data_IF_751599071184
#
_entry.id   IF_751599071184
#
_cell.length_a   1.000
_cell.length_b   1.000
_cell.length_c   1.000
_cell.angle_alpha   90.00
_cell.angle_beta   90.00
_cell.angle_gamma   90.00
#
_symmetry.space_group_name_H-M   'P 1'
#
loop_
_entity.id
_entity.type
_entity.pdbx_description
1 polymer ?
#
# COMPACT_ATOMS: atom_id res chain seq x y z
N UNK A 1 -71.24 12.74 -16.59
CA UNK A 1 -70.15 13.61 -17.04
C UNK A 1 -69.15 13.90 -16.18
N UNK A 2 -67.58 13.72 -16.01
CA UNK A 2 -66.65 14.50 -15.73
C UNK A 2 -66.55 15.46 -14.41
N UNK A 3 -66.08 15.38 -13.07
CA UNK A 3 -64.38 14.93 -12.89
C UNK A 3 -64.17 15.37 -11.50
N UNK A 4 -62.75 15.13 -10.91
CA UNK A 4 -61.64 14.53 -11.16
C UNK A 4 -61.80 13.18 -9.82
N UNK A 5 -60.57 12.62 -10.25
CA UNK A 5 -59.67 11.88 -8.95
C UNK A 5 -58.63 12.54 -8.33
N UNK A 6 -58.33 12.02 -6.98
CA UNK A 6 -57.50 12.74 -5.80
C UNK A 6 -56.66 11.67 -5.41
N UNK A 7 -55.23 11.28 -6.12
CA UNK A 7 -53.98 11.08 -5.56
C UNK A 7 -53.78 9.85 -4.09
N UNK A 8 -53.97 8.54 -4.78
CA UNK A 8 -53.25 8.02 -3.79
C UNK A 8 -51.73 7.84 -3.54
N UNK A 9 -51.88 7.65 -2.01
CA UNK A 9 -50.35 8.03 -1.80
C UNK A 9 -49.80 6.94 -1.70
N UNK A 10 -48.49 6.88 -2.91
CA UNK A 10 -47.74 5.69 -2.59
C UNK A 10 -46.85 6.07 -1.91
N UNK A 11 -46.12 4.69 -1.07
CA UNK A 11 -45.02 4.86 -0.31
C UNK A 11 -43.68 4.90 -0.90
N UNK A 12 -43.10 5.41 -1.40
CA UNK A 12 -41.56 5.08 -1.73
C UNK A 12 -41.04 4.82 -0.76
N UNK A 13 -40.86 3.30 -1.29
CA UNK A 13 -39.89 2.90 -0.52
C UNK A 13 -38.30 2.76 -1.22
N UNK A 14 -37.61 3.83 -0.56
CA UNK A 14 -36.38 4.32 -1.59
C UNK A 14 -35.07 2.90 -0.46
N UNK A 15 -35.63 1.92 -1.24
CA UNK A 15 -34.61 0.80 -1.29
C UNK A 15 -33.44 0.88 -1.80
N UNK A 16 -32.05 1.70 -0.91
CA UNK A 16 -30.99 1.45 -0.69
C UNK A 16 -30.47 0.36 -1.27
N UNK A 17 -30.42 -0.09 -1.77
CA UNK A 17 -29.53 -1.56 -2.30
C UNK A 17 -28.13 -0.96 -2.56
N UNK A 18 -27.81 -0.69 -2.24
CA UNK A 18 -25.89 -1.06 -1.99
C UNK A 18 -25.51 -1.48 -3.07
N UNK A 19 -25.21 -1.27 -4.58
CA UNK A 19 -24.92 -2.01 -5.33
C UNK A 19 -23.65 -2.49 -5.03
N UNK A 20 -22.95 -3.65 -4.58
CA UNK A 20 -21.83 -4.49 -4.43
C UNK A 20 -21.41 -3.92 -5.85
N UNK A 21 -19.34 -3.78 -5.46
CA UNK A 21 -18.69 -3.23 -6.10
C UNK A 21 -19.29 -3.78 -7.61
N UNK A 22 -19.16 -3.78 -8.96
CA UNK A 22 -18.98 -4.48 -10.02
C UNK A 22 -17.53 -5.09 -10.29
N UNK A 23 -17.48 -6.39 -9.39
CA UNK A 23 -16.46 -6.77 -9.64
C UNK A 23 -16.31 -7.68 -11.15
N UNK A 24 -15.51 -7.31 -11.76
CA UNK A 24 -15.29 -7.86 -13.41
C UNK A 24 -15.20 -9.18 -13.17
N UNK A 25 -15.77 -10.30 -13.46
CA UNK A 25 -15.48 -11.94 -13.56
C UNK A 25 -14.94 -12.08 -14.08
N UNK A 26 -13.27 -12.89 -13.63
CA UNK A 26 -11.96 -12.82 -14.76
C UNK A 26 -12.79 -14.30 -15.55
N UNK A 27 -12.37 -13.83 -17.06
CA UNK A 27 -12.52 -14.57 -18.22
C UNK A 27 -11.63 -15.76 -17.49
N UNK A 28 -12.17 -16.63 -17.49
CA UNK A 28 -11.61 -18.31 -17.15
C UNK A 28 -10.39 -18.48 -17.81
N UNK A 29 -9.34 -18.47 -17.53
CA UNK A 29 -7.77 -19.52 -18.25
C UNK A 29 -8.33 -20.40 -19.01
N UNK A 30 -7.82 -20.43 -20.25
CA UNK A 30 -7.83 -21.52 -21.47
C UNK A 30 -6.41 -22.87 -20.84
N UNK A 31 -6.86 -23.88 -21.03
CA UNK A 31 -6.07 -24.95 -20.63
C UNK A 31 -4.11 -24.57 -20.87
N UNK A 32 -4.01 -23.92 -22.03
CA UNK A 32 -2.62 -23.85 -22.13
C UNK A 32 -2.62 -22.19 -21.44
N UNK A 33 -3.41 -21.55 -21.03
CA UNK A 33 -2.91 -20.51 -20.55
C UNK A 33 -2.97 -20.84 -18.83
N UNK A 34 -3.45 -21.54 -18.64
CA UNK A 34 -3.66 -22.16 -17.13
C UNK A 34 -1.94 -22.58 -17.33
N UNK A 35 -1.77 -23.35 -17.87
CA UNK A 35 -0.39 -24.27 -18.06
C UNK A 35 0.74 -23.16 -17.90
N UNK A 36 0.81 -22.40 -18.95
CA UNK A 36 1.85 -21.14 -19.13
C UNK A 36 1.48 -20.53 -17.65
N UNK A 37 0.56 -20.13 -16.83
CA UNK A 37 0.26 -19.64 -15.54
C UNK A 37 1.59 -20.33 -14.33
N UNK A 38 0.88 -21.75 -14.65
CA UNK A 38 1.14 -22.84 -13.64
C UNK A 38 3.53 -22.27 -13.80
N UNK A 39 3.51 -22.66 -15.02
CA UNK A 39 4.86 -22.35 -15.29
C UNK A 39 5.47 -20.61 -14.86
N UNK A 40 4.98 -19.85 -15.20
CA UNK A 40 5.37 -18.58 -14.44
C UNK A 40 5.11 -18.73 -13.16
N UNK A 41 3.88 -19.50 -12.88
CA UNK A 41 4.27 -19.20 -10.62
C UNK A 41 5.65 -19.97 -10.18
N UNK A 42 5.74 -21.27 -11.12
CA UNK A 42 6.96 -21.93 -10.26
C UNK A 42 8.33 -20.75 -10.85
N UNK A 43 8.25 -20.35 -11.82
CA UNK A 43 9.67 -19.06 -12.47
C UNK A 43 9.75 -18.53 -11.04
N UNK A 44 8.70 -17.50 -11.05
CA UNK A 44 8.86 -16.59 -9.86
C UNK A 44 8.85 -16.95 -8.86
N UNK A 45 7.99 -17.84 -8.31
CA UNK A 45 8.61 -18.62 -6.97
C UNK A 45 10.04 -19.00 -6.54
N UNK A 46 10.61 -19.55 -7.60
CA UNK A 46 12.23 -20.00 -7.54
C UNK A 46 13.43 -18.58 -7.68
N UNK A 47 12.04 -17.75 -8.32
CA UNK A 47 13.49 -16.72 -8.20
C UNK A 47 13.21 -15.73 -6.76
N UNK A 48 12.08 -15.30 -6.44
CA UNK A 48 12.12 -14.87 -5.27
C UNK A 48 12.30 -15.72 -3.69
N UNK A 49 12.34 -16.67 -3.92
CA UNK A 49 13.33 -17.66 -3.02
C UNK A 49 14.54 -18.08 -3.01
N UNK A 50 15.39 -17.78 -4.52
CA UNK A 50 16.54 -17.32 -4.77
C UNK A 50 17.37 -15.73 -4.45
N UNK A 51 16.39 -15.13 -4.06
CA UNK A 51 16.29 -13.51 -3.96
C UNK A 51 16.88 -13.63 -2.69
N UNK A 52 15.79 -13.94 -1.80
CA UNK A 52 15.93 -14.00 -0.41
C UNK A 52 17.38 -14.92 0.17
N UNK A 53 17.42 -16.05 -0.43
CA UNK A 53 18.63 -16.85 -0.15
C UNK A 53 19.65 -16.31 -0.65
N UNK A 54 20.00 -15.25 -1.75
CA UNK A 54 21.00 -15.09 -2.15
C UNK A 54 21.88 -16.24 -3.63
N UNK A 55 21.27 -17.06 -3.30
CA UNK A 55 21.26 -18.18 -4.48
C UNK A 55 21.29 -17.88 -5.74
N UNK A 56 22.55 -17.62 -6.46
CA UNK A 56 22.68 -17.16 -7.99
C UNK A 56 22.95 -18.05 -8.81
N UNK A 57 23.15 -19.09 -7.98
CA UNK A 57 22.74 -20.46 -9.67
C UNK A 57 21.54 -20.93 -9.37
N UNK A 58 20.96 -20.69 -8.54
CA UNK A 58 19.32 -20.71 -8.69
C UNK A 58 18.40 -19.60 -9.97
N UNK A 59 18.87 -18.58 -9.79
CA UNK A 59 18.53 -17.59 -10.73
C UNK A 59 19.04 -17.76 -12.36
N UNK A 60 20.37 -18.33 -11.63
CA UNK A 60 20.85 -18.55 -13.71
C UNK A 60 20.05 -20.28 -14.44
N UNK A 61 19.14 -20.59 -13.61
CA UNK A 61 18.78 -21.87 -14.00
C UNK A 61 17.25 -21.48 -14.55
N UNK A 62 16.66 -19.99 -14.51
CA UNK A 62 15.18 -19.70 -14.42
C UNK A 62 15.31 -18.62 -14.93
N UNK A 63 16.16 -18.00 -15.14
CA UNK A 63 16.19 -16.66 -16.01
C UNK A 63 17.47 -16.75 -16.74
N UNK A 64 17.42 -16.09 -18.51
CA UNK A 64 18.58 -16.02 -18.99
C UNK A 64 19.79 -15.43 -19.16
N UNK A 65 20.96 -16.29 -19.37
CA UNK A 65 21.94 -15.40 -19.28
C UNK A 65 22.16 -14.12 -20.07
N UNK A 66 22.52 -13.28 -19.63
CA UNK A 66 22.72 -11.88 -20.07
C UNK A 66 21.54 -10.88 -19.91
N UNK A 67 20.52 -11.33 -19.73
CA UNK A 67 19.15 -10.93 -20.00
C UNK A 67 19.23 -9.58 -18.49
N UNK A 68 18.22 -8.46 -18.96
CA UNK A 68 17.92 -7.39 -18.02
C UNK A 68 17.25 -8.19 -16.52
N UNK A 69 16.65 -8.76 -16.65
CA UNK A 69 16.20 -9.61 -15.50
C UNK A 69 17.03 -10.17 -15.13
N UNK A 70 17.50 -11.06 -15.22
CA UNK A 70 18.94 -11.82 -14.15
C UNK A 70 19.57 -10.10 -13.59
N UNK A 71 19.98 -9.35 -13.90
CA UNK A 71 20.88 -8.38 -13.61
C UNK A 71 19.71 -7.52 -12.25
N UNK A 72 18.33 -7.08 -12.52
CA UNK A 72 17.89 -7.01 -11.91
C UNK A 72 17.24 -7.68 -10.55
N UNK A 73 16.90 -8.99 -10.57
CA UNK A 73 17.17 -10.05 -9.69
C UNK A 73 18.17 -10.09 -8.87
N UNK A 74 19.48 -10.01 -9.24
CA UNK A 74 20.22 -9.89 -9.06
C UNK A 74 21.19 -8.46 -7.89
N UNK A 75 20.21 -7.25 -8.37
CA UNK A 75 20.05 -6.27 -8.05
C UNK A 75 19.12 -6.37 -6.72
N UNK A 76 17.69 -7.09 -6.53
CA UNK A 76 17.23 -6.77 -5.91
C UNK A 76 17.36 -7.73 -4.83
N UNK A 77 17.89 -8.97 -4.98
CA UNK A 77 18.55 -9.74 -4.11
C UNK A 77 19.88 -8.85 -3.12
N UNK A 78 20.33 -8.74 -3.88
CA UNK A 78 22.19 -7.72 -3.39
C UNK A 78 21.27 -6.67 -2.39
N UNK A 79 19.86 -5.54 -2.91
CA UNK A 79 19.56 -4.63 -2.04
C UNK A 79 19.21 -4.97 -0.83
N UNK A 80 18.05 -6.21 -0.81
CA UNK A 80 17.56 -6.88 -0.22
C UNK A 80 17.99 -7.49 1.48
N UNK A 81 19.43 -7.99 0.81
CA UNK A 81 20.57 -8.50 2.45
C UNK A 81 20.88 -7.64 2.98
N UNK A 82 21.41 -6.45 2.37
CA UNK A 82 22.11 -5.13 2.74
C UNK A 82 20.99 -4.93 3.49
N UNK A 83 19.70 -4.26 3.16
CA UNK A 83 18.68 -3.85 4.01
C UNK A 83 18.82 -4.49 5.14
N UNK A 84 18.27 -5.97 5.07
CA UNK A 84 18.24 -6.82 6.39
C UNK A 84 18.95 -6.79 7.26
N UNK A 85 20.21 -6.84 7.01
CA UNK A 85 21.35 -6.83 7.70
C UNK A 85 21.99 -5.79 8.09
N UNK A 86 21.54 -4.48 7.96
CA UNK A 86 21.79 -2.85 8.63
C UNK A 86 20.69 -2.89 9.35
N UNK A 87 19.49 -3.90 9.22
CA UNK A 87 18.54 -3.33 9.91
C UNK A 87 18.48 -4.73 11.84
N UNK A 88 19.46 -5.45 11.46
CA UNK A 88 19.75 -6.67 12.24
C UNK A 88 18.71 -7.94 12.16
N UNK A 89 18.12 -8.10 10.59
CA UNK A 89 16.89 -8.74 10.40
C UNK A 89 17.19 -10.03 9.45
N UNK A 90 16.82 -10.80 9.53
CA UNK A 90 16.62 -11.91 8.56
C UNK A 90 15.57 -12.53 8.25
N UNK A 91 15.62 -12.61 6.66
CA UNK A 91 14.09 -12.91 5.71
C UNK A 91 14.07 -14.05 5.90
N UNK A 92 13.24 -14.63 6.70
CA UNK A 92 13.02 -16.38 7.10
C UNK A 92 11.87 -16.97 5.90
N UNK A 93 11.28 -16.43 4.52
CA UNK A 93 10.76 -16.82 3.81
C UNK A 93 10.04 -15.81 3.33
N UNK A 94 9.29 -16.44 1.46
CA UNK A 94 8.55 -15.24 1.27
C UNK A 94 7.09 -16.77 0.39
N UNK A 95 6.03 -16.20 0.45
CA UNK A 95 4.80 -17.12 -0.45
C UNK A 95 4.81 -15.53 -1.39
N UNK A 96 4.72 -16.51 -2.66
CA UNK A 96 3.78 -15.74 -3.98
C UNK A 96 2.65 -16.31 -4.26
N UNK A 97 2.33 -15.24 -4.53
CA UNK A 97 0.77 -14.98 -5.33
C UNK A 97 0.50 -14.80 -6.60
N UNK A 98 -0.20 -15.32 -8.03
CA UNK A 98 -0.03 -14.71 -9.12
C UNK A 98 -1.57 -14.41 -10.16
N UNK A 99 -1.77 -13.28 -10.33
CA UNK A 99 -2.78 -13.58 -11.12
C UNK A 99 -1.76 -13.13 -12.63
N UNK A 100 -2.98 -13.58 -13.75
CA UNK A 100 -2.57 -13.33 -14.80
C UNK A 100 -3.37 -12.26 -15.46
N UNK A 101 -3.51 -11.47 -16.02
CA UNK A 101 -5.13 -10.39 -16.45
C UNK A 101 -5.22 -11.18 -17.78
N UNK A 102 -3.57 -10.97 -18.76
CA UNK A 102 -3.47 -10.92 -19.63
C UNK A 102 -2.05 -12.25 -20.34
N UNK A 103 -2.61 -13.38 -21.24
CA UNK A 103 -1.50 -14.03 -21.51
C UNK A 103 -1.43 -14.13 -22.81
N UNK A 104 -0.57 -13.58 -23.42
CA UNK A 104 -0.15 -13.86 -25.43
C UNK A 104 0.69 -14.72 -25.89
N UNK A 105 0.07 -15.66 -26.30
CA UNK A 105 1.03 -16.55 -26.88
C UNK A 105 1.62 -15.65 -28.49
N UNK A 106 3.10 -15.35 -28.61
CA UNK A 106 3.57 -15.29 -29.75
C UNK A 106 4.07 -16.32 -30.97
N UNK A 107 4.45 -17.16 -30.25
CA UNK A 107 4.64 -18.51 -30.73
C UNK A 107 4.97 -20.11 -30.13
N UNK A 108 5.34 -21.01 -30.39
CA UNK A 108 5.58 -22.51 -29.70
C UNK A 108 6.27 -22.45 -28.37
N UNK A 109 7.16 -21.29 -28.58
CA UNK A 109 8.67 -21.04 -27.76
C UNK A 109 8.75 -19.57 -27.17
N UNK A 110 7.27 -18.98 -27.21
CA UNK A 110 7.18 -17.68 -27.13
C UNK A 110 6.52 -16.93 -26.05
N UNK A 111 6.10 -16.05 -25.31
CA UNK A 111 4.88 -16.10 -24.26
C UNK A 111 4.71 -14.65 -23.89
N UNK A 112 4.32 -13.57 -23.88
CA UNK A 112 4.24 -12.47 -23.25
C UNK A 112 3.28 -12.73 -22.23
N UNK A 113 3.51 -12.21 -20.82
CA UNK A 113 2.20 -12.39 -19.92
C UNK A 113 2.38 -10.75 -19.14
N UNK A 114 1.33 -10.32 -19.21
CA UNK A 114 1.19 -9.44 -18.09
C UNK A 114 0.56 -9.74 -16.76
N UNK A 115 1.58 -9.54 -15.37
CA UNK A 115 1.41 -10.83 -14.17
C UNK A 115 1.02 -9.27 -13.12
N UNK A 116 0.29 -9.47 -11.84
CA UNK A 116 0.33 -8.98 -10.65
C UNK A 116 0.87 -9.69 -9.96
N UNK A 117 2.07 -9.95 -9.13
CA UNK A 117 2.50 -10.69 -8.08
C UNK A 117 2.41 -10.17 -6.95
N UNK A 118 1.98 -10.78 -5.91
CA UNK A 118 1.83 -10.61 -4.63
C UNK A 118 2.47 -11.48 -3.83
N UNK A 119 3.59 -10.69 -3.19
CA UNK A 119 4.44 -11.20 -2.65
C UNK A 119 4.46 -10.68 -1.22
N UNK A 120 4.69 -12.07 -0.27
CA UNK A 120 4.64 -11.73 1.46
C UNK A 120 6.12 -12.18 1.99
N UNK A 121 6.56 -11.72 2.56
CA UNK A 121 8.03 -12.02 3.09
C UNK A 121 7.53 -11.82 4.46
N UNK A 122 8.19 -13.19 5.17
CA UNK A 122 8.75 -13.24 6.95
C UNK A 122 9.90 -12.80 6.73
N UNK A 123 10.27 -11.96 8.09
CA UNK A 123 11.17 -11.33 8.59
C UNK A 123 11.16 -11.23 10.15
N UNK A 124 12.47 -11.52 10.58
CA UNK A 124 12.91 -11.74 12.45
C UNK A 124 13.78 -11.24 13.07
N UNK A 125 14.08 -10.89 14.16
CA UNK A 125 15.21 -10.17 14.34
C UNK A 125 16.34 -11.53 14.07
N UNK A 126 17.57 -10.98 13.92
CA UNK A 126 18.57 -11.55 14.09
C UNK A 126 19.02 -12.68 15.32
N UNK A 127 19.51 -13.54 15.30
CA UNK A 127 19.98 -14.52 16.25
C UNK A 127 18.60 -14.50 17.20
N UNK A 128 17.71 -14.17 16.84
CA UNK A 128 16.10 -14.39 17.71
C UNK A 128 16.41 -16.67 17.95
N UNK A 129 16.31 -16.47 19.09
CA UNK A 129 16.18 -18.18 19.14
C UNK A 129 14.46 -18.41 18.72
N UNK A 130 14.20 -19.54 18.14
CA UNK A 130 13.56 -20.46 17.40
C UNK A 130 12.23 -20.56 18.63
N UNK A 131 11.62 -19.40 18.70
CA UNK A 131 10.53 -19.36 19.69
C UNK A 131 9.68 -19.99 19.09
N UNK A 132 9.30 -21.55 18.95
CA UNK A 132 7.72 -21.74 18.73
C UNK A 132 6.29 -20.63 18.90
N UNK A 133 5.67 -21.14 18.11
CA UNK A 133 4.51 -19.72 17.87
C UNK A 133 5.24 -18.25 18.32
N UNK A 134 6.08 -17.72 18.07
CA UNK A 134 6.51 -16.48 17.88
C UNK A 134 5.73 -16.03 16.44
N UNK A 135 4.96 -14.62 16.29
CA UNK A 135 4.65 -14.69 14.95
C UNK A 135 5.51 -13.69 14.38
N UNK A 136 6.02 -14.30 13.61
CA UNK A 136 6.72 -13.63 11.87
C UNK A 136 6.38 -12.41 11.52
N UNK A 137 7.14 -11.78 11.92
CA UNK A 137 6.79 -10.27 11.06
C UNK A 137 6.76 -10.65 9.94
N UNK A 138 5.17 -9.69 8.97
CA UNK A 138 4.78 -10.01 7.92
C UNK A 138 4.69 -8.41 7.17
N UNK A 139 5.06 -8.61 5.86
CA UNK A 139 4.61 -8.04 4.77
C UNK A 139 4.52 -7.53 3.57
N UNK A 140 3.47 -7.30 2.60
CA UNK A 140 3.20 -7.32 1.51
C UNK A 140 3.33 -6.59 0.56
N UNK A 141 4.00 -6.80 -0.70
CA UNK A 141 4.40 -6.11 -1.86
C UNK A 141 3.18 -6.96 -2.91
N UNK A 142 2.80 -5.73 -3.75
CA UNK A 142 1.94 -6.19 -4.95
C UNK A 142 2.44 -5.58 -6.25
N UNK A 143 2.96 -6.26 -6.88
CA UNK A 143 3.55 -5.46 -8.24
C UNK A 143 2.95 -6.33 -9.62
N UNK A 144 3.08 -5.10 -10.62
CA UNK A 144 2.63 -5.42 -11.79
C UNK A 144 3.88 -5.39 -12.93
N UNK A 145 4.20 -6.76 -13.42
CA UNK A 145 5.20 -7.35 -13.85
C UNK A 145 4.51 -7.60 -15.71
N UNK A 146 5.90 -6.97 -16.79
CA UNK A 146 5.54 -7.31 -18.18
C UNK A 146 6.33 -8.54 -18.34
N UNK A 147 6.26 -10.17 -18.39
CA UNK A 147 7.09 -10.93 -18.64
C UNK A 147 7.54 -11.38 -19.86
N UNK A 148 8.10 -11.44 -20.09
CA UNK A 148 8.23 -12.46 -21.45
C UNK A 148 8.85 -13.54 -21.71
N UNK A 149 8.52 -14.83 -21.13
CA UNK A 149 9.09 -16.28 -21.35
C UNK A 149 9.69 -17.06 -22.74
N UNK A 150 10.57 -17.54 -22.44
CA UNK A 150 10.63 -18.28 -24.00
C UNK A 150 10.91 -19.85 -23.48
N UNK A 151 11.46 -20.38 -24.30
CA UNK A 151 11.15 -21.94 -24.27
C UNK A 151 12.64 -22.20 -25.17
N UNK A 152 13.80 -23.02 -23.95
CA UNK A 152 15.13 -23.69 -24.99
C UNK A 152 15.18 -25.36 -24.50
N UNK A 153 15.50 -25.47 -25.83
CA UNK A 153 16.00 -27.16 -25.43
C UNK A 153 14.50 -27.83 -24.17
N UNK A 154 13.36 -27.41 -24.25
CA UNK A 154 12.21 -27.63 -23.90
C UNK A 154 12.07 -26.99 -22.33
N UNK A 155 12.77 -26.97 -21.67
CA UNK A 155 13.08 -25.86 -20.69
C UNK A 155 11.82 -24.50 -20.82
N UNK A 156 11.61 -23.90 -20.28
CA UNK A 156 11.00 -22.74 -19.91
C UNK A 156 12.03 -21.47 -18.82
N UNK A 157 12.13 -20.27 -19.61
CA UNK A 157 13.00 -19.38 -19.28
C UNK A 157 12.19 -18.20 -18.99
N UNK A 158 12.26 -17.15 -17.73
CA UNK A 158 12.18 -16.03 -18.04
C UNK A 158 13.16 -15.41 -19.25
N UNK A 159 12.79 -14.93 -19.60
CA UNK A 159 13.73 -13.91 -20.74
C UNK A 159 14.07 -12.26 -20.54
N UNK A 160 12.52 -11.99 -20.09
CA UNK A 160 12.35 -10.06 -19.82
C UNK A 160 11.55 -10.42 -18.53
N UNK A 161 11.82 -8.94 -17.52
CA UNK A 161 10.63 -8.80 -16.89
C UNK A 161 11.00 -7.38 -16.44
N UNK A 162 10.12 -6.40 -17.00
CA UNK A 162 9.98 -5.63 -16.69
C UNK A 162 9.10 -4.92 -16.13
N UNK A 163 9.12 -4.02 -14.95
CA UNK A 163 8.29 -3.62 -14.12
C UNK A 163 8.91 -2.33 -13.24
N UNK A 164 8.11 -1.66 -12.28
CA UNK A 164 8.28 -0.63 -11.28
C UNK A 164 9.12 -1.22 -9.80
N UNK A 165 10.01 -1.79 -9.80
CA UNK A 165 10.80 -2.50 -8.80
C UNK A 165 10.35 -1.61 -7.48
N UNK A 166 9.61 -1.70 -6.55
CA UNK A 166 9.57 -1.39 -5.22
C UNK A 166 11.15 -1.41 -4.59
N UNK A 167 11.94 -2.20 -4.82
CA UNK A 167 13.61 -2.79 -3.61
C UNK A 167 14.71 -2.06 -4.95
N UNK A 168 14.25 -1.20 -5.70
CA UNK A 168 15.65 -1.06 -6.19
C UNK A 168 14.97 0.27 -6.83
N UNK A 169 15.02 1.50 -5.69
CA UNK A 169 15.13 2.85 -6.01
C UNK A 169 16.84 2.87 -6.42
N UNK A 170 17.18 3.23 -7.28
CA UNK A 170 17.57 4.01 -8.49
C UNK A 170 17.85 3.30 -10.03
N UNK A 171 17.07 4.15 -11.14
CA UNK A 171 17.65 3.79 -11.91
C UNK A 171 18.30 5.17 -13.02
N UNK A 172 18.49 6.53 -12.16
CA UNK A 172 18.81 7.67 -12.98
C UNK A 172 20.63 8.02 -11.76
N UNK A 173 20.55 7.18 -10.98
CA UNK A 173 21.97 7.19 -10.03
C UNK A 173 23.12 6.12 -10.79
N UNK A 174 24.22 6.12 -11.13
CA UNK A 174 24.83 5.07 -11.41
C UNK A 174 25.72 4.26 -10.33
N UNK A 175 25.65 4.42 -9.53
CA UNK A 175 25.73 3.45 -8.22
C UNK A 175 24.45 2.68 -7.40
N UNK A 176 24.81 1.68 -6.91
CA UNK A 176 23.58 0.81 -6.30
C UNK A 176 22.74 2.03 -5.08
N UNK A 177 22.00 1.68 -4.51
CA UNK A 177 20.96 1.88 -3.46
C UNK A 177 21.87 0.75 -2.52
N UNK A 178 21.80 1.50 -1.63
CA UNK A 178 22.76 1.39 -0.35
C UNK A 178 21.89 1.90 0.83
N UNK A 179 21.05 1.41 1.53
CA UNK A 179 20.16 1.26 2.10
C UNK A 179 20.76 1.99 3.76
N UNK A 180 19.83 2.50 4.29
CA UNK A 180 20.23 3.63 5.38
C UNK A 180 20.48 2.77 6.56
N UNK A 181 21.89 3.08 7.03
CA UNK A 181 22.20 2.53 8.55
C UNK A 181 21.69 3.24 9.98
N UNK A 182 21.43 2.50 10.61
CA UNK A 182 21.11 2.24 12.34
C UNK A 182 20.07 1.71 12.63
N UNK A 183 20.39 1.48 14.13
CA UNK A 183 19.00 0.60 15.02
C UNK A 183 17.87 1.41 15.35
N UNK A 184 17.00 0.62 15.08
CA UNK A 184 15.53 1.31 15.73
C UNK A 184 15.22 0.46 17.26
N UNK A 185 15.46 1.43 18.44
CA UNK A 185 14.51 0.79 19.69
C UNK A 185 13.30 1.49 19.44
N UNK A 186 12.29 0.53 20.38
CA UNK A 186 10.80 1.18 19.83
C UNK A 186 10.30 0.89 21.04
N UNK A 187 8.88 2.22 20.76
CA UNK A 187 7.66 1.74 22.07
C UNK A 187 6.35 2.15 21.64
N UNK A 188 5.87 1.80 20.24
CA UNK A 188 5.03 1.98 19.57
C UNK A 188 4.08 2.94 20.01
N UNK A 189 3.92 4.60 19.64
CA UNK A 189 3.26 5.44 20.07
C UNK A 189 1.65 4.46 19.77
N UNK A 190 0.78 4.73 20.90
CA UNK A 190 -0.72 4.47 20.64
C UNK A 190 -1.51 5.27 19.62
N UNK A 191 -2.30 4.56 18.65
CA UNK A 191 -3.68 5.79 17.94
C UNK A 191 -4.15 6.96 18.57
N UNK A 192 -4.32 7.97 17.85
CA UNK A 192 -4.28 9.21 18.75
C UNK A 192 -5.37 9.57 18.53
N UNK A 193 -6.14 8.96 17.51
CA UNK A 193 -7.97 9.06 17.37
C UNK A 193 -9.00 8.21 16.92
N UNK A 194 -9.58 8.59 16.67
CA UNK A 194 -11.23 7.39 15.73
C UNK A 194 -10.53 8.25 14.16
N UNK A 195 -10.00 9.39 14.06
CA UNK A 195 -10.30 9.79 12.76
C UNK A 195 -8.62 9.01 12.11
N UNK A 196 -7.82 8.83 12.92
CA UNK A 196 -6.48 8.34 12.63
C UNK A 196 -7.09 6.40 12.68
N UNK A 197 -7.71 6.14 13.36
CA UNK A 197 -8.17 4.83 13.09
C UNK A 197 -8.95 4.45 12.16
N UNK A 198 -9.84 5.10 11.31
CA UNK A 198 -10.77 5.13 10.30
C UNK A 198 -9.55 5.22 9.37
N UNK A 199 -8.80 5.97 8.95
CA UNK A 199 -7.70 6.54 8.28
C UNK A 199 -6.85 5.09 7.75
N UNK A 200 -6.38 4.52 9.24
CA UNK A 200 -5.18 2.97 9.11
C UNK A 200 -6.14 2.07 8.76
N UNK A 201 -7.66 1.87 9.39
CA UNK A 201 -8.83 1.07 8.75
C UNK A 201 -8.45 1.40 7.11
N UNK A 202 -8.68 2.06 6.80
CA UNK A 202 -8.87 2.02 5.42
C UNK A 202 -7.95 2.30 4.57
N UNK A 203 -6.18 1.95 4.95
CA UNK A 203 -5.27 1.90 4.13
C UNK A 203 -5.01 0.46 4.25
N UNK A 204 -5.14 -0.68 5.49
CA UNK A 204 -5.56 -1.93 5.19
C UNK A 204 -6.33 -2.40 4.42
N UNK A 205 -7.50 -2.01 3.98
CA UNK A 205 -8.38 -2.54 3.35
C UNK A 205 -8.11 -2.25 1.81
N UNK A 206 -7.58 -1.05 1.75
CA UNK A 206 -7.88 -0.54 0.17
C UNK A 206 -6.43 -0.46 -0.73
N UNK A 207 -4.77 -0.69 -0.03
CA UNK A 207 -3.27 -0.86 -0.14
C UNK A 207 -3.36 -2.02 -1.50
N UNK A 208 -4.53 -2.15 -2.22
CA UNK A 208 -4.73 -2.66 -3.82
C UNK A 208 -3.77 -4.48 -3.74
N UNK A 209 -2.85 -4.50 -4.65
CA UNK A 209 -2.67 -6.38 -4.97
C UNK A 209 -1.93 -6.44 -4.01
N UNK A 210 -1.30 -6.47 -2.50
CA UNK A 210 -0.59 -6.85 -1.94
C UNK A 210 -0.83 -7.68 -0.88
N UNK A 211 0.11 -8.80 -0.40
CA UNK A 211 -0.69 -10.06 0.46
C UNK A 211 -0.82 -9.51 1.94
N UNK A 212 -2.30 -9.29 2.10
CA UNK A 212 -2.37 -9.21 3.37
C UNK A 212 -3.42 -7.44 3.72
N UNK A 213 -3.48 -7.03 2.25
CA UNK A 213 -4.48 -5.78 2.16
C UNK A 213 -5.77 -7.04 1.63
N UNK A 214 -7.31 -5.87 2.56
CA UNK A 214 -8.45 -6.45 2.37
C UNK A 214 -9.05 -6.46 0.93
N UNK A 215 -10.25 -6.28 0.87
CA UNK A 215 -10.79 -6.11 -0.56
C UNK A 215 -10.79 -6.86 -1.63
N UNK A 216 -10.65 -8.19 -0.82
CA UNK A 216 -9.58 -9.31 -1.69
C UNK A 216 -9.00 -8.96 -2.94
N UNK A 217 -7.73 -7.80 -2.22
CA UNK A 217 -6.56 -7.42 -2.54
C UNK A 217 -7.08 -6.45 -4.25
N UNK A 218 -8.19 -5.82 -4.20
CA UNK A 218 -8.45 -4.73 -5.41
C UNK A 218 -8.50 -3.45 -4.64
N UNK A 219 -8.36 -2.05 -5.46
CA UNK A 219 -8.45 -0.97 -4.95
C UNK A 219 -9.96 -0.24 -4.91
N UNK A 220 -10.26 0.74 -4.10
CA UNK A 220 -11.64 1.35 -4.06
C UNK A 220 -12.23 1.74 -5.23
N UNK A 221 -12.96 1.18 -5.43
CA UNK A 221 -14.07 1.40 -6.77
C UNK A 221 -14.41 2.73 -6.89
N UNK A 222 -14.86 3.42 -5.96
CA UNK A 222 -15.33 4.82 -5.50
C UNK A 222 -14.13 5.71 -5.81
N UNK A 223 -13.55 5.55 -6.62
CA UNK A 223 -11.59 6.23 -6.90
C UNK A 223 -10.96 5.99 -7.84
N UNK A 224 -10.77 6.75 -8.84
CA UNK A 224 -9.87 6.53 -9.91
C UNK A 224 -8.47 6.16 -9.61
N UNK A 225 -8.11 4.55 -10.45
CA UNK A 225 -6.54 5.14 -9.70
C UNK A 225 -5.01 5.08 -10.49
N UNK A 226 -5.04 5.96 -10.39
CA UNK A 226 -3.82 6.71 -10.91
C UNK A 226 -2.17 5.44 -11.28
N UNK A 227 -2.62 4.22 -10.98
CA UNK A 227 -1.60 3.41 -11.03
C UNK A 227 -0.85 2.83 -12.42
N UNK A 228 0.34 3.51 -12.58
CA UNK A 228 1.00 3.58 -13.80
C UNK A 228 0.92 4.70 -14.25
N UNK A 229 0.18 5.84 -13.76
CA UNK A 229 0.31 7.29 -14.68
C UNK A 229 1.14 8.29 -13.57
N UNK A 230 1.28 7.66 -12.36
CA UNK A 230 1.83 8.43 -11.23
C UNK A 230 0.77 9.30 -10.26
N UNK A 231 1.71 9.65 -8.76
CA UNK A 231 0.55 10.39 -8.24
C UNK A 231 -0.58 9.31 -7.36
N UNK A 232 -0.34 8.40 -7.26
CA UNK A 232 -1.69 7.52 -7.13
C UNK A 232 -1.57 6.89 -5.66
N UNK A 233 -0.38 7.07 -5.22
CA UNK A 233 0.61 6.84 -3.57
C UNK A 233 -0.37 8.20 -3.03
N UNK A 234 -0.52 9.49 -3.84
CA UNK A 234 -0.78 10.52 -2.90
C UNK A 234 -2.62 10.45 -3.18
N UNK A 235 -3.37 10.15 -4.14
CA UNK A 235 -4.28 9.48 -4.37
C UNK A 235 -4.81 8.68 -3.15
N UNK A 236 -4.42 7.66 -2.89
CA UNK A 236 -4.31 6.83 -2.24
C UNK A 236 -4.70 7.24 -0.28
N UNK A 237 -3.15 7.73 -0.10
CA UNK A 237 -3.41 8.88 1.21
C UNK A 237 -4.44 9.52 1.39
N UNK A 238 -4.93 10.50 0.37
CA UNK A 238 -5.83 11.23 0.07
C UNK A 238 -6.94 10.44 0.76
N UNK A 239 -7.62 9.51 -0.02
CA UNK A 239 -8.92 8.36 0.50
C UNK A 239 -8.79 8.20 1.75
N UNK A 240 -7.46 7.75 2.21
CA UNK A 240 -7.53 7.30 3.60
C UNK A 240 -7.89 8.84 4.81
N UNK A 241 -7.04 9.93 4.23
CA UNK A 241 -7.37 11.26 5.55
C UNK A 241 -8.81 11.47 5.17
N UNK A 242 -9.59 11.08 4.05
CA UNK A 242 -10.98 11.34 3.71
C UNK A 242 -12.02 10.47 4.48
N UNK A 243 -11.72 9.57 4.43
CA UNK A 243 -12.37 8.23 5.48
C UNK A 243 -11.88 8.62 6.82
N UNK A 244 -10.94 8.93 7.46
CA UNK A 244 -10.34 9.55 8.56
C UNK A 244 -11.65 10.78 8.90
N UNK A 245 -12.14 11.19 8.25
CA UNK A 245 -13.33 11.96 8.31
C UNK A 245 -12.51 14.08 8.04
N UNK A 246 -11.38 14.05 6.83
CA UNK A 246 -11.16 15.57 7.09
C UNK A 246 -12.28 15.78 5.40
N UNK A 247 -12.89 16.59 5.56
CA UNK A 247 -13.78 17.03 4.90
C UNK A 247 -12.89 17.65 3.35
N UNK A 248 -13.79 17.60 2.12
CA UNK A 248 -12.79 18.07 0.82
C UNK A 248 -13.19 19.70 0.91
N UNK A 249 -12.39 20.17 0.44
CA UNK A 249 -12.23 21.42 -0.17
C UNK A 249 -11.75 21.79 -2.05
N UNK A 250 -12.39 22.71 -2.28
CA UNK A 250 -11.68 23.10 -3.64
C UNK A 250 -10.11 23.13 -4.22
N UNK A 251 -9.48 22.98 -3.29
CA UNK A 251 -7.87 22.70 -2.98
C UNK A 251 -7.66 21.01 -2.95
N UNK A 252 -8.45 20.70 -2.11
CA UNK A 252 -8.23 19.19 -2.13
C UNK A 252 -9.27 18.43 -1.96
N UNK A 253 -10.02 18.28 -3.10
CA UNK A 253 -11.22 17.21 -3.62
C UNK A 253 -10.97 15.98 -4.72
N UNK A 254 -11.51 15.30 -4.46
CA UNK A 254 -12.16 14.07 -5.59
C UNK A 254 -13.48 14.59 -6.00
N UNK A 255 -13.33 14.65 -7.42
CA UNK A 255 -14.44 15.18 -8.26
C UNK A 255 -15.18 14.11 -9.01
N UNK A 256 -16.41 13.11 -8.15
CA UNK A 256 -17.28 12.18 -8.94
C UNK A 256 -17.62 12.07 -10.32
N UNK A 257 -17.80 13.13 -10.86
CA UNK A 257 -18.68 13.67 -11.71
C UNK A 257 -17.60 13.19 -13.01
N UNK A 258 -15.83 14.08 -12.71
CA UNK A 258 -14.81 13.86 -13.75
C UNK A 258 -14.25 12.76 -13.53
N UNK A 259 -13.91 11.84 -12.57
CA UNK A 259 -13.16 10.94 -11.51
C UNK A 259 -11.92 10.96 -11.61
N UNK A 260 -11.96 12.57 -11.03
CA UNK A 260 -10.45 12.82 -11.14
C UNK A 260 -10.32 13.67 -9.86
N UNK A 261 -9.16 13.54 -8.75
CA UNK A 261 -8.81 14.34 -7.84
C UNK A 261 -7.73 15.89 -8.48
N UNK A 262 -8.51 16.56 -7.80
CA UNK A 262 -7.43 17.58 -7.77
C UNK A 262 -5.55 17.68 -7.22
N UNK A 263 -5.48 18.52 -7.90
CA UNK A 263 -3.97 18.81 -7.33
C UNK A 263 -3.26 18.49 -6.39
N UNK A 264 -4.02 18.80 -5.18
CA UNK A 264 -3.29 18.76 -3.87
C UNK A 264 -4.13 17.08 -3.26
N UNK A 265 -4.70 16.53 -4.00
CA UNK A 265 -5.64 15.48 -3.92
C UNK A 265 -4.51 14.26 -4.85
N UNK A 266 -3.80 14.83 -5.87
CA UNK A 266 -3.08 13.47 -6.34
C UNK A 266 -1.60 13.84 -6.30
N UNK A 267 -1.25 14.79 -6.21
CA UNK A 267 0.55 14.86 -6.07
C UNK A 267 1.08 15.09 -4.93
N UNK A 268 1.66 14.60 -4.60
CA UNK A 268 2.47 14.18 -3.54
C UNK A 268 3.41 15.49 -2.95
N UNK A 269 3.83 16.74 -3.81
CA UNK A 269 4.35 17.69 -3.57
C UNK A 269 3.18 18.71 -3.30
N UNK A 270 1.70 18.60 -4.30
CA UNK A 270 0.93 19.53 -3.62
C UNK A 270 0.28 19.33 -2.27
N UNK A 271 0.20 17.96 -2.16
CA UNK A 271 -0.53 17.86 -0.78
C UNK A 271 0.28 17.99 0.56
N UNK A 272 1.61 17.97 0.09
CA UNK A 272 2.64 18.55 1.30
C UNK A 272 2.43 19.99 1.39
N UNK A 273 2.21 20.99 0.65
CA UNK A 273 1.70 22.53 0.64
C UNK A 273 0.45 22.42 0.94
N UNK A 274 -0.37 21.46 0.82
CA UNK A 274 -1.78 21.51 1.55
C UNK A 274 -1.71 21.24 3.07
N UNK A 275 -0.92 19.97 3.48
CA UNK A 275 -1.02 19.71 4.81
C UNK A 275 -0.43 20.94 5.47
N UNK A 276 0.16 21.71 5.10
CA UNK A 276 1.38 22.67 5.73
C UNK A 276 0.47 23.52 5.62
N UNK A 277 -0.01 24.54 4.59
CA UNK A 277 -0.96 25.75 4.55
C UNK A 277 -2.43 25.56 5.84
N UNK A 278 -3.11 24.14 5.57
CA UNK A 278 -4.13 24.13 6.23
C UNK A 278 -4.03 24.13 7.62
N UNK A 279 -2.74 23.90 8.13
CA UNK A 279 -2.65 23.64 9.62
C UNK A 279 -3.65 21.78 9.87
N UNK A 280 -3.70 21.50 8.76
CA UNK A 280 -4.21 19.61 8.91
C UNK A 280 -2.90 18.69 9.23
N UNK A 281 -1.89 19.09 9.33
CA UNK A 281 -0.63 18.11 10.17
C UNK A 281 0.51 19.17 10.29
N UNK A 282 1.16 18.59 11.26
CA UNK A 282 2.54 19.71 11.74
C UNK A 282 3.74 18.64 11.12
N UNK A 283 4.65 18.55 10.21
CA UNK A 283 5.92 18.65 10.01
C UNK A 283 6.63 18.64 11.68
N UNK A 284 6.82 17.93 12.08
CA UNK A 284 7.69 17.71 13.74
C UNK A 284 9.15 17.27 13.54
N UNK A 285 9.41 16.67 12.21
CA UNK A 285 10.93 16.12 11.97
C UNK A 285 11.03 16.12 10.33
N UNK A 286 12.61 16.71 10.04
CA UNK A 286 12.94 16.31 8.50
C UNK A 286 14.36 16.09 8.21
N UNK A 287 14.89 14.62 7.35
CA UNK A 287 16.18 14.24 7.07
C UNK A 287 16.25 12.93 6.86
N UNK A 288 17.45 12.73 6.29
CA UNK A 288 17.75 11.54 6.16
C UNK A 288 17.57 10.44 7.03
N UNK A 289 17.66 9.11 7.32
CA UNK A 289 17.14 7.87 8.12
C UNK A 289 18.30 8.03 9.17
N UNK A 290 19.32 8.30 8.55
CA UNK A 290 20.40 8.64 10.31
C UNK A 290 20.50 9.63 11.25
N UNK A 291 19.46 10.68 10.46
CA UNK A 291 19.03 11.59 11.69
C UNK A 291 17.64 11.68 12.60
N UNK A 292 17.10 10.77 11.45
CA UNK A 292 15.42 10.64 12.32
C UNK A 292 15.79 9.23 13.30
N UNK A 293 16.44 8.18 12.97
CA UNK A 293 16.75 7.08 13.94
C UNK A 293 17.65 7.81 14.80
N UNK A 294 18.20 8.59 15.10
CA UNK A 294 19.43 8.86 15.97
C UNK A 294 18.43 9.93 17.39
N UNK A 295 18.55 9.00 18.18
CA UNK A 295 19.03 10.67 19.79
C UNK A 295 18.82 11.09 19.23
N UNK A 296 17.78 12.31 19.99
CA UNK A 296 17.57 13.78 20.54
C UNK A 296 17.89 14.23 21.43
N UNK A 297 17.79 15.30 22.38
CA UNK A 297 16.91 15.73 23.68
C UNK A 297 16.03 15.95 23.56
N UNK A 298 15.23 15.81 22.35
CA UNK A 298 13.80 15.95 22.16
C UNK A 298 13.29 14.99 21.90
N UNK A 299 13.55 13.55 21.37
CA UNK A 299 13.26 12.60 20.61
C UNK A 299 14.43 11.42 21.41
N UNK A 300 14.27 11.26 22.54
CA UNK A 300 15.39 10.36 22.97
C UNK A 300 15.51 9.10 22.18
N UNK A 301 14.50 8.53 21.53
CA UNK A 301 14.53 7.04 21.19
C UNK A 301 15.04 7.48 19.62
N UNK A 302 15.05 9.06 18.71
CA UNK A 302 15.14 9.33 17.49
C UNK A 302 13.82 9.61 17.20
N UNK A 303 13.52 10.53 16.14
CA UNK A 303 12.11 11.20 15.95
C UNK A 303 11.44 10.16 15.12
N UNK A 304 11.80 9.21 14.32
CA UNK A 304 10.97 8.16 13.67
C UNK A 304 10.06 7.24 14.76
N UNK A 305 10.73 7.37 16.05
CA UNK A 305 9.20 6.83 17.20
C UNK A 305 8.74 7.41 17.71
N UNK A 306 8.50 8.72 17.19
CA UNK A 306 7.25 9.52 17.42
C UNK A 306 5.92 9.64 16.29
N UNK A 307 6.18 8.51 15.23
CA UNK A 307 5.16 8.49 14.62
C UNK A 307 3.81 7.76 14.93
N UNK A 308 2.91 7.96 14.81
CA UNK A 308 1.79 7.25 15.17
C UNK A 308 1.10 7.09 14.02
N UNK A 309 0.32 5.44 14.52
CA UNK A 309 -0.77 4.51 13.02
C UNK A 309 -1.73 6.32 13.06
N UNK A 310 -1.58 6.12 11.66
CA UNK A 310 -2.15 7.41 11.24
C UNK A 310 -1.55 8.63 10.43
N UNK A 311 -0.38 8.95 10.95
CA UNK A 311 0.57 10.00 10.19
C UNK A 311 1.21 9.50 9.13
N UNK A 312 2.01 10.61 8.74
CA UNK A 312 2.21 10.28 7.03
C UNK A 312 3.68 10.30 6.97
N UNK A 313 4.24 10.09 6.03
CA UNK A 313 5.55 10.17 6.20
C UNK A 313 5.69 10.34 4.31
N UNK A 314 6.26 11.73 3.96
CA UNK A 314 6.57 12.15 2.62
C UNK A 314 8.46 11.65 2.50
N UNK A 315 8.36 11.41 0.93
CA UNK A 315 9.92 10.88 0.52
C UNK A 315 10.32 11.71 -0.32
N UNK A 316 11.63 12.34 0.06
CA UNK A 316 11.77 14.04 -0.71
C UNK A 316 13.02 13.42 -1.60
N UNK A 317 12.99 13.97 -2.98
CA UNK A 317 14.17 13.67 -3.89
C UNK A 317 13.95 15.33 -3.96
N UNK A 318 15.20 15.64 -4.64
CA UNK A 318 15.50 17.41 -5.07
C UNK A 318 14.60 18.28 -4.64
N UNK A 319 14.46 18.01 -2.98
CA UNK A 319 13.66 19.08 -2.64
C UNK A 319 11.85 19.02 -2.81
N UNK A 320 11.70 17.96 -3.39
CA UNK A 320 9.92 17.81 -4.08
C UNK A 320 9.88 16.51 -3.18
N UNK A 321 8.19 16.43 -3.02
CA UNK A 321 7.75 15.37 -2.15
C UNK A 321 7.55 14.30 -3.67
N UNK A 322 8.57 13.27 -3.54
CA UNK A 322 8.17 12.20 -4.80
C UNK A 322 7.26 11.08 -4.66
N UNK A 323 6.95 10.94 -3.40
CA UNK A 323 5.86 10.10 -2.63
C UNK A 323 5.10 9.94 -1.12
N UNK A 324 4.24 10.06 -1.00
CA UNK A 324 3.90 9.41 0.22
C UNK A 324 3.32 8.41 0.69
N UNK A 325 3.16 8.23 1.96
CA UNK A 325 2.79 6.85 3.01
C UNK A 325 2.09 7.27 4.23
N UNK A 326 0.85 6.26 4.37
CA UNK A 326 0.52 6.54 5.52
C UNK A 326 1.08 5.07 6.88
N UNK A 327 1.26 5.59 8.12
CA UNK A 327 1.78 4.73 8.96
C UNK A 327 0.68 3.82 9.46
N UNK A 328 0.51 2.42 9.58
CA UNK A 328 -0.53 1.54 9.61
C UNK A 328 -0.48 1.26 11.05
N UNK A 329 0.71 1.30 11.37
CA UNK A 329 1.31 0.82 12.49
C UNK A 329 3.08 0.50 12.86
N UNK A 330 3.07 -1.00 13.69
CA UNK A 330 4.57 -1.03 13.99
C UNK A 330 4.68 -2.65 13.95
N UNK A 331 5.85 -2.65 13.16
CA UNK A 331 5.73 -4.59 13.18
C UNK A 331 6.39 -4.96 15.03
N UNK A 332 6.25 -6.49 14.96
CA UNK A 332 6.84 -6.91 16.00
C UNK A 332 8.03 -6.31 16.89
N UNK A 333 8.92 -6.13 15.90
CA UNK A 333 10.46 -5.60 16.03
C UNK A 333 10.63 -4.01 16.14
N UNK A 334 9.45 -3.20 16.22
CA UNK A 334 9.51 -1.89 16.86
C UNK A 334 9.66 -1.24 15.60
N UNK A 335 9.67 -1.77 14.15
CA UNK A 335 9.71 -0.71 12.63
C UNK A 335 8.46 -0.29 12.70
N UNK A 336 8.30 1.14 12.30
CA UNK A 336 7.29 1.50 11.47
C UNK A 336 6.90 1.12 10.51
N UNK A 337 5.41 0.76 10.33
CA UNK A 337 5.21 -0.05 8.75
C UNK A 337 4.22 1.31 8.01
N UNK A 338 4.32 1.33 6.61
CA UNK A 338 3.16 1.91 6.18
C UNK A 338 2.75 1.21 5.41
N UNK A 339 1.64 2.23 4.82
CA UNK A 339 0.33 1.17 3.37
C UNK A 339 0.61 2.37 2.65
N UNK A 340 1.05 1.94 1.32
CA UNK A 340 1.35 2.89 0.20
C UNK A 340 0.35 2.19 -1.34
N UNK A 341 0.14 3.26 -2.52
CA UNK A 341 -0.29 2.61 -3.60
C UNK A 341 1.48 2.75 -3.83
N UNK A 342 1.61 2.53 -5.76
CA UNK A 342 2.59 2.12 -6.33
C UNK A 342 3.47 1.07 -5.65
N UNK A 343 3.46 0.27 -6.38
CA UNK A 343 4.29 -1.31 -5.99
C UNK A 343 3.43 -1.74 -4.51
N UNK A 344 2.08 -1.42 -4.97
CA UNK A 344 1.17 -1.64 -3.41
C UNK A 344 2.06 -2.44 -2.34
N UNK A 345 1.82 -1.52 -1.57
CA UNK A 345 2.88 -1.75 -0.11
C UNK A 345 1.50 -1.94 0.96
N UNK A 346 1.83 -3.17 2.19
CA UNK A 346 0.65 -4.16 2.86
C UNK A 346 2.08 -3.86 4.22
N UNK A 347 1.55 -2.82 5.22
CA UNK A 347 2.75 -2.99 6.40
C UNK A 347 3.98 -3.17 6.01
N UNK A 348 4.83 -2.80 4.80
CA UNK A 348 5.63 -2.35 4.81
C UNK A 348 6.80 -1.51 5.62
N UNK A 349 8.24 -2.02 6.16
CA UNK A 349 8.70 -1.32 6.93
C UNK A 349 9.39 0.14 6.47
N UNK A 350 8.83 1.26 6.47
CA UNK A 350 8.85 2.47 5.79
C UNK A 350 9.73 2.66 5.05
N UNK A 351 11.20 2.34 5.54
CA UNK A 351 12.38 2.58 4.56
C UNK A 351 12.65 1.84 3.43
N UNK A 352 12.04 0.52 3.72
CA UNK A 352 12.13 -0.63 2.67
C UNK A 352 12.29 -0.09 1.20
N UNK A 353 13.08 -0.47 0.57
CA UNK A 353 13.08 0.34 -1.05
C UNK A 353 13.92 1.79 -1.05
N UNK A 354 13.83 2.40 0.02
CA UNK A 354 14.58 3.75 -0.12
C UNK A 354 16.17 3.73 0.18
N UNK A 355 16.56 4.83 -0.83
CA UNK A 355 18.00 5.08 -0.74
C UNK A 355 18.53 5.64 0.43
N UNK A 356 19.73 5.54 0.96
CA UNK A 356 20.60 6.35 2.30
C UNK A 356 20.47 7.99 2.00
N UNK A 357 20.19 8.84 0.70
CA UNK A 357 20.05 10.23 0.72
C UNK A 357 18.51 10.52 0.51
N UNK A 358 17.45 9.54 0.20
CA UNK A 358 16.10 10.09 0.90
C UNK A 358 15.87 10.66 1.78
N UNK A 359 15.23 11.51 1.93
CA UNK A 359 14.73 12.93 2.96
C UNK A 359 14.05 12.45 2.76
N UNK A 360 13.21 12.24 4.37
CA UNK A 360 11.72 11.99 4.94
C UNK A 360 11.58 13.14 5.95
N UNK A 361 10.39 13.47 5.21
CA UNK A 361 9.48 14.41 6.28
C UNK A 361 8.37 14.28 7.05
N UNK A 362 8.69 13.97 7.97
CA UNK A 362 7.32 13.29 9.33
C UNK A 362 6.28 14.29 9.79
N UNK A 363 5.38 13.39 9.78
CA UNK A 363 3.92 14.58 9.63
C UNK A 363 3.06 14.23 10.48
N UNK A 364 2.98 14.62 11.75
CA UNK A 364 1.27 14.63 12.84
C UNK A 364 0.42 14.96 12.40
N UNK A 365 -0.61 13.95 12.00
CA UNK A 365 -1.89 14.34 11.08
C UNK A 365 -3.07 15.10 12.43
N UNK A 366 -3.52 16.02 12.29
CA UNK A 366 -4.59 16.39 13.34
C UNK A 366 -5.63 16.23 12.54
N UNK A 367 -6.79 14.80 12.81
CA UNK A 367 -7.46 14.54 12.39
C UNK A 367 -8.82 14.92 13.14
N UNK A 368 -9.99 15.77 12.38
CA UNK A 368 -10.97 16.63 13.14
C UNK A 368 -11.74 15.20 14.10
N UNK A 369 -12.09 16.22 14.96
CA UNK A 369 -13.23 15.46 16.06
C UNK A 369 -14.15 15.13 15.96
N UNK A 370 -15.01 14.13 16.06
CA UNK A 370 -15.90 13.48 15.42
C UNK A 370 -17.05 14.32 15.89
N UNK A 371 -17.80 14.96 15.12
CA UNK A 371 -19.13 15.70 15.40
C UNK A 371 -20.07 14.94 15.66
N UNK A 372 -20.58 14.49 16.86
CA UNK A 372 -21.39 13.67 17.23
C UNK A 372 -23.06 14.89 17.02
N UNK A 373 -23.48 14.37 16.15
CA UNK A 373 -25.04 15.70 15.78
C UNK A 373 -25.49 14.44 16.93
N UNK A 374 -26.06 15.06 18.10
CA UNK A 374 -26.51 14.77 18.65
C UNK A 374 -28.48 15.28 18.04
N UNK A 375 -28.77 14.00 17.45
CA UNK A 375 -30.01 13.76 16.96
C UNK A 375 -30.97 14.10 18.73
N UNK A 376 -31.91 15.18 18.25
CA UNK A 376 -32.91 15.50 18.78
C UNK A 376 -34.08 14.24 19.43
N UNK A 377 -33.91 13.68 20.45
CA UNK A 377 -35.15 13.05 20.84
C UNK A 377 -36.13 13.56 20.20
N UNK A 378 -37.36 12.77 19.44
CA UNK A 378 -38.44 13.52 19.48
C UNK A 378 -38.88 13.57 20.72
N UNK A 379 -39.96 14.67 21.31
CA UNK A 379 -40.25 15.04 22.91
C UNK A 379 -41.66 13.57 22.54
N UNK A 380 -42.02 13.09 23.39
CA UNK A 380 -43.31 11.84 23.69
C UNK A 380 -44.51 13.12 23.64
N UNK A 381 -45.73 12.29 23.46
CA UNK A 381 -46.72 13.70 23.34
C UNK A 381 -46.93 12.98 24.48
N UNK A 382 -47.61 14.18 25.38
CA UNK A 382 -47.63 13.95 26.97
C UNK A 382 -48.87 12.70 26.93
N UNK A 383 -49.26 12.22 27.76
CA UNK A 383 -50.50 11.44 28.77
C UNK A 383 -51.53 12.56 29.14
N UNK A 384 -52.50 12.52 28.65
CA UNK A 384 -53.79 13.18 28.95
C UNK A 384 -54.17 12.68 30.47
N UNK A 385 -54.63 13.76 31.71
CA UNK A 385 -54.83 12.96 32.71
C UNK A 385 -56.61 13.00 32.35
N UNK A 386 -56.97 11.43 32.65
CA UNK A 386 -58.12 10.87 32.91
C UNK A 386 -58.49 11.22 34.23
N UNK A 387 -59.18 12.82 34.44
CA UNK A 387 -59.96 12.55 36.06
C UNK A 387 -61.09 12.13 36.04
N UNK A 388 -61.06 11.10 37.18
CA UNK A 388 -62.37 10.19 37.48
C UNK A 388 -62.39 11.12 37.99
N UNK A 389 -64.22 11.45 38.04
CA UNK A 389 -65.44 12.27 38.87
C UNK A 389 -66.34 11.19 38.77
N UNK A 390 -67.12 11.30 39.95
CA UNK A 390 -68.26 10.80 40.17
C UNK A 390 -69.23 12.20 39.87
#
# INVERSE_FOLDING_TARGET
>A
MTKHGWISGLALVLSTAATAPHHITPTPLTPNEQHIKQILHNLVTREDNAIITGHKADLRSIILPHSDALARAEKRARYLKVWATSRGLDVRGITISLRTPHIRFVGRGRVNIFGVVGESYRVTKKNAAPVKDAPDDRFGLGVRHDYVLVKERGQWFIASDDFTDPLNQDTRLLHQALPAQGSVQAHPPAISSRGAEKAVQYANTYCGSAPGCGNDRYYNSDYTSYNGEGGDCTNFVSQALHAGGFLMSPHWEYSQARGEGSPAWVNADRLKDFLESSGHATLYASGPYNKLTRPLPRFPDGAVNALRPGDLISYVEGHRAVHTAIVVGYDTLGFPVVDTHTSDRYRVPWDLGWDRRTIYDLWHVHYPRSVVFRTSSPRSPGTGDIMNHR
#
